data_IF_986365004280
#
_entry.id   IF_986365004280
#
_cell.length_a   1.000
_cell.length_b   1.000
_cell.length_c   1.000
_cell.angle_alpha   90.00
_cell.angle_beta   90.00
_cell.angle_gamma   90.00
#
_symmetry.space_group_name_H-M   'P 1'
#
loop_
_entity.id
_entity.type
_entity.pdbx_description
1 polymer ?
#
# COMPACT_ATOMS: atom_id res chain seq x y z
N UNK A 1 -16.87 -4.40 -17.27
CA UNK A 1 -16.18 -6.36 -17.44
C UNK A 1 -15.13 -5.68 -16.77
N UNK A 2 -14.82 -6.08 -15.10
CA UNK A 2 -13.69 -5.50 -14.06
C UNK A 2 -12.57 -6.66 -14.86
N UNK A 3 -11.39 -5.56 -14.80
CA UNK A 3 -10.10 -6.30 -15.58
C UNK A 3 -10.19 -7.00 -13.95
N UNK A 4 -9.22 -8.29 -14.34
CA UNK A 4 -8.86 -9.43 -13.22
C UNK A 4 -7.22 -9.20 -12.99
N UNK A 5 -6.87 -9.85 -11.98
CA UNK A 5 -5.40 -9.78 -11.87
C UNK A 5 -4.66 -10.88 -12.63
N UNK A 6 -3.20 -10.61 -13.46
CA UNK A 6 -2.63 -11.38 -14.04
C UNK A 6 -1.62 -11.94 -13.95
N UNK A 7 -0.64 -12.64 -13.81
CA UNK A 7 0.04 -13.37 -13.33
C UNK A 7 1.33 -14.27 -13.73
N UNK A 8 2.91 -13.77 -13.91
CA UNK A 8 3.93 -14.06 -14.74
C UNK A 8 4.65 -15.05 -13.86
N UNK A 9 4.77 -16.30 -14.67
CA UNK A 9 6.21 -17.15 -13.59
C UNK A 9 5.48 -17.42 -12.46
N UNK A 10 4.26 -17.27 -12.11
CA UNK A 10 3.70 -17.73 -10.69
C UNK A 10 2.63 -18.86 -10.63
N UNK A 11 3.60 -19.90 -9.68
CA UNK A 11 3.25 -21.10 -9.26
C UNK A 11 1.19 -21.45 -9.15
N UNK A 12 0.93 -21.82 -9.17
CA UNK A 12 -0.68 -22.15 -8.59
C UNK A 12 -0.73 -21.95 -6.82
N UNK A 13 -0.29 -21.86 -6.12
CA UNK A 13 0.16 -21.73 -4.63
C UNK A 13 0.53 -19.75 -4.52
N UNK A 14 0.99 -19.59 -5.19
CA UNK A 14 1.76 -17.99 -5.38
C UNK A 14 0.53 -17.28 -5.88
N UNK A 15 0.11 -17.40 -6.61
CA UNK A 15 -1.45 -17.16 -7.64
C UNK A 15 -2.72 -17.16 -6.28
N UNK A 16 -2.63 -17.92 -5.71
CA UNK A 16 -3.64 -17.94 -4.19
C UNK A 16 -3.40 -16.84 -3.48
N UNK A 17 -2.02 -17.24 -2.95
CA UNK A 17 -1.47 -15.82 -2.12
C UNK A 17 -1.48 -14.37 -2.24
N UNK A 18 -0.99 -14.38 -4.02
CA UNK A 18 -1.70 -13.44 -4.36
C UNK A 18 -2.78 -12.49 -4.74
N UNK A 19 -4.16 -13.52 -4.73
CA UNK A 19 -5.30 -12.58 -4.92
C UNK A 19 -6.09 -13.12 -3.36
N UNK A 20 -5.38 -13.90 -2.21
CA UNK A 20 -5.93 -13.32 -0.65
C UNK A 20 -5.31 -11.89 -0.45
N UNK A 21 -3.91 -11.84 -0.88
CA UNK A 21 -3.31 -10.18 -0.34
C UNK A 21 -3.97 -9.52 -1.01
N UNK A 22 -4.60 -9.63 -2.27
CA UNK A 22 -5.89 -8.07 -3.26
C UNK A 22 -7.01 -8.41 -2.49
N UNK A 23 -7.57 -9.43 -2.33
CA UNK A 23 -8.63 -9.06 -1.52
C UNK A 23 -8.16 -8.62 0.02
N UNK A 24 -7.67 -8.60 0.60
CA UNK A 24 -7.31 -8.00 2.35
C UNK A 24 -6.78 -6.95 1.97
N UNK A 25 -6.06 -6.53 1.14
CA UNK A 25 -5.62 -4.91 0.88
C UNK A 25 -6.42 -4.55 0.14
N UNK A 26 -7.55 -4.91 -0.47
CA UNK A 26 -8.91 -4.07 -0.90
C UNK A 26 -9.78 -3.99 -0.24
N UNK A 27 -9.87 -4.71 1.13
CA UNK A 27 -10.50 -4.80 2.72
C UNK A 27 -9.74 -3.02 2.94
N UNK A 28 -8.75 -3.46 3.30
CA UNK A 28 -7.65 -2.45 4.42
C UNK A 28 -8.04 -0.92 3.22
N UNK A 29 -8.10 -0.98 2.11
CA UNK A 29 -8.32 0.88 1.82
C UNK A 29 -9.70 0.99 1.72
N UNK A 30 -10.61 0.01 1.95
CA UNK A 30 -12.11 0.29 1.99
C UNK A 30 -12.10 0.86 3.29
N UNK A 31 -11.58 0.25 4.58
CA UNK A 31 -11.65 0.02 5.50
C UNK A 31 -11.12 2.07 6.03
N UNK A 32 -9.69 1.66 5.58
CA UNK A 32 -9.34 3.43 5.09
C UNK A 32 -9.92 4.72 4.65
N UNK A 33 -10.59 4.38 3.44
CA UNK A 33 -11.00 5.01 3.03
C UNK A 33 -12.57 5.76 3.69
N UNK A 34 -13.30 4.66 3.95
CA UNK A 34 -14.46 4.89 5.17
C UNK A 34 -14.12 5.71 6.16
N UNK A 35 -12.70 5.67 6.88
CA UNK A 35 -12.67 6.05 8.21
C UNK A 35 -12.60 7.55 7.84
N UNK A 36 -11.42 7.56 6.86
CA UNK A 36 -11.07 9.37 6.59
C UNK A 36 -12.70 9.98 5.95
N UNK A 37 -13.10 9.56 5.25
CA UNK A 37 -14.51 10.28 4.91
C UNK A 37 -15.58 10.22 6.58
N UNK A 38 -15.33 9.10 7.50
CA UNK A 38 -16.13 9.64 8.58
C UNK A 38 -15.79 10.83 9.17
N UNK A 39 -14.24 11.14 9.08
CA UNK A 39 -13.46 11.82 9.86
C UNK A 39 -12.94 13.03 9.00
N UNK A 40 -13.78 13.77 8.36
CA UNK A 40 -13.19 14.93 7.40
C UNK A 40 -12.24 16.32 8.12
N UNK A 41 -12.26 16.23 9.08
CA UNK A 41 -11.80 17.08 9.97
C UNK A 41 -9.96 16.69 10.57
N UNK A 42 -9.91 15.54 10.16
CA UNK A 42 -8.62 14.63 10.64
C UNK A 42 -9.25 13.62 11.61
N UNK A 43 -8.28 13.03 12.62
CA UNK A 43 -8.25 11.85 13.16
C UNK A 43 -7.00 11.67 13.84
N UNK A 44 -7.32 10.71 15.34
CA UNK A 44 -5.65 10.30 15.60
C UNK A 44 -5.33 9.28 15.04
N UNK A 45 -5.61 8.51 14.82
CA UNK A 45 -5.05 7.75 13.11
C UNK A 45 -4.89 8.45 12.13
N UNK A 46 -5.25 9.58 11.47
CA UNK A 46 -4.94 10.49 10.25
C UNK A 46 -3.40 10.87 11.35
N UNK A 47 -3.44 11.58 12.03
CA UNK A 47 -2.48 12.54 12.73
C UNK A 47 -0.72 11.45 12.75
N UNK A 48 -1.42 9.94 13.47
CA UNK A 48 -0.46 8.93 14.10
C UNK A 48 0.81 8.77 12.67
N UNK A 49 0.16 8.60 11.23
CA UNK A 49 0.84 8.41 10.11
C UNK A 49 0.70 9.45 9.09
N UNK A 50 -0.08 10.66 9.09
CA UNK A 50 0.01 11.60 8.30
C UNK A 50 0.97 12.78 8.82
N UNK A 51 1.14 12.71 10.15
CA UNK A 51 1.41 13.99 10.83
C UNK A 51 0.30 15.29 10.82
N UNK A 52 0.07 16.33 11.23
CA UNK A 52 -1.05 17.43 11.41
C UNK A 52 -1.71 17.09 10.30
N UNK A 53 -3.17 17.61 10.37
CA UNK A 53 -4.17 17.68 9.54
C UNK A 53 -3.96 18.83 8.70
N UNK A 54 -4.10 18.55 7.48
CA UNK A 54 -4.01 19.48 6.25
C UNK A 54 -5.36 18.99 5.56
N UNK A 55 -6.41 20.16 4.82
CA UNK A 55 -7.08 19.54 4.01
C UNK A 55 -6.37 18.99 2.70
N UNK A 56 -5.37 19.44 1.74
CA UNK A 56 -4.95 18.92 0.85
C UNK A 56 -4.04 17.88 1.09
N UNK A 57 -3.09 17.69 2.07
CA UNK A 57 -2.47 16.06 2.46
C UNK A 57 -3.70 15.57 2.92
N UNK A 58 -4.77 15.27 3.52
CA UNK A 58 -6.20 14.37 3.52
C UNK A 58 -6.75 13.92 2.40
N UNK A 59 -6.70 14.75 1.55
CA UNK A 59 -7.16 14.44 0.40
C UNK A 59 -6.41 13.66 -0.63
N UNK A 60 -4.84 13.93 0.01
CA UNK A 60 -4.16 12.62 -1.23
C UNK A 60 -4.16 11.33 -0.63
N UNK A 61 -4.00 11.28 0.70
CA UNK A 61 -4.52 9.91 1.45
C UNK A 61 -5.80 9.58 0.74
N UNK A 62 -6.90 10.35 0.89
CA UNK A 62 -8.43 9.66 0.80
C UNK A 62 -8.35 9.76 -1.03
N UNK A 63 -7.65 10.31 -1.93
CA UNK A 63 -7.56 9.41 -2.93
C UNK A 63 -6.66 8.16 -3.05
N UNK A 64 -5.62 8.06 -3.00
CA UNK A 64 -5.14 7.43 -2.43
C UNK A 64 -5.56 5.76 -1.82
N UNK A 65 -6.45 5.76 -1.27
CA UNK A 65 -7.27 4.64 -0.30
C UNK A 65 -8.60 4.29 -1.53
N UNK A 66 -9.18 5.78 -2.22
CA UNK A 66 -10.11 5.56 -3.24
C UNK A 66 -9.50 4.49 -4.33
N UNK A 67 -8.62 4.70 -4.97
CA UNK A 67 -7.83 4.24 -5.86
C UNK A 67 -7.49 2.60 -5.73
N UNK A 68 -6.88 2.25 -3.99
CA UNK A 68 -6.19 1.28 -3.70
C UNK A 68 -7.27 0.21 -3.78
N UNK A 69 -8.63 0.51 -3.07
CA UNK A 69 -9.66 -0.23 -2.94
C UNK A 69 -10.18 -1.35 -4.55
N UNK A 70 -9.93 -0.83 -5.62
CA UNK A 70 -9.92 -1.40 -6.85
C UNK A 70 -9.33 -1.74 -7.75
N UNK A 71 -7.87 -0.70 -8.17
CA UNK A 71 -6.93 -0.76 -8.85
C UNK A 71 -6.24 -2.04 -8.62
N UNK A 72 -5.39 -3.13 -7.56
CA UNK A 72 -4.84 -4.20 -7.51
C UNK A 72 -5.62 -5.11 -7.84
N UNK A 73 -6.59 -5.20 -8.19
CA UNK A 73 -7.09 -6.65 -8.68
C UNK A 73 -7.08 -6.38 -10.49
N UNK A 74 -6.86 -5.08 -10.73
CA UNK A 74 -6.48 -4.97 -12.51
C UNK A 74 -5.37 -5.26 -12.74
N UNK A 75 -4.08 -5.38 -11.99
CA UNK A 75 -2.76 -5.26 -12.20
C UNK A 75 -1.86 -7.10 -12.61
N UNK A 76 -0.90 -7.03 -13.34
CA UNK A 76 -0.21 -7.75 -13.44
C UNK A 76 0.75 -8.14 -12.67
N UNK A 77 0.94 -8.96 -11.56
CA UNK A 77 2.01 -9.99 -10.71
C UNK A 77 2.86 -10.78 -11.36
N UNK A 78 4.17 -10.20 -11.11
CA UNK A 78 5.09 -10.91 -11.63
C UNK A 78 6.16 -12.06 -10.43
N UNK A 79 6.33 -12.82 -10.39
CA UNK A 79 7.10 -13.77 -9.97
C UNK A 79 7.96 -14.29 -10.06
N UNK A 80 8.99 -13.96 -10.84
CA UNK A 80 10.62 -14.01 -11.14
C UNK A 80 11.24 -13.42 -9.95
N UNK A 81 11.14 -12.50 -9.44
CA UNK A 81 11.99 -12.15 -8.69
C UNK A 81 12.53 -13.67 -7.38
N UNK A 82 13.57 -13.36 -7.05
CA UNK A 82 14.20 -14.36 -5.97
C UNK A 82 14.85 -13.53 -5.09
N UNK A 83 14.92 -12.07 -4.67
CA UNK A 83 15.78 -12.13 -3.61
C UNK A 83 15.17 -12.39 -2.09
N UNK A 84 15.44 -13.15 -1.27
CA UNK A 84 15.23 -13.64 0.03
C UNK A 84 14.70 -12.42 1.02
N UNK A 85 15.46 -11.22 1.12
CA UNK A 85 14.96 -10.01 1.54
C UNK A 85 13.92 -9.00 1.21
N UNK A 86 13.67 -8.96 0.33
CA UNK A 86 13.11 -8.43 -0.49
C UNK A 86 11.34 -8.49 -0.38
N UNK A 87 10.54 -7.83 -0.18
CA UNK A 87 9.39 -7.79 0.01
C UNK A 87 8.78 -8.19 -2.22
N UNK A 88 9.10 -6.74 -2.38
CA UNK A 88 8.06 -6.32 -3.84
C UNK A 88 9.30 -5.22 -4.16
N UNK A 89 8.33 -4.60 -5.85
CA UNK A 89 9.24 -3.09 -6.03
C UNK A 89 8.17 -2.77 -7.13
N UNK A 90 7.56 -2.05 -7.37
CA UNK A 90 7.50 -1.51 -8.75
C UNK A 90 8.21 -0.11 -9.64
N UNK A 91 7.74 -0.17 -10.82
CA UNK A 91 8.59 0.93 -11.97
C UNK A 91 7.45 1.75 -11.79
N UNK A 92 7.72 3.25 -11.18
CA UNK A 92 6.50 3.83 -11.14
C UNK A 92 5.91 4.60 -12.91
N UNK A 93 7.07 4.39 -13.23
CA UNK A 93 6.63 4.45 -15.04
C UNK A 93 5.89 3.29 -15.53
N UNK A 94 5.59 2.33 -15.21
CA UNK A 94 5.31 1.16 -15.89
C UNK A 94 3.86 0.38 -14.90
N UNK A 95 3.21 1.49 -15.12
CA UNK A 95 1.99 0.98 -14.05
C UNK A 95 1.25 0.10 -14.37
N UNK A 96 0.84 -0.40 -12.95
CA UNK A 96 -0.03 -2.21 -12.52
C UNK A 96 0.41 -3.07 -12.91
N UNK A 97 2.31 -2.84 -12.79
CA UNK A 97 2.72 -4.01 -12.88
C UNK A 97 3.60 -4.22 -11.03
N UNK A 98 3.87 -5.39 -10.21
CA UNK A 98 4.08 -5.64 -9.09
C UNK A 98 5.22 -6.42 -9.64
N UNK A 99 6.72 -6.90 -8.93
CA UNK A 99 7.43 -8.05 -8.63
C UNK A 99 7.53 -8.41 -7.41
N UNK A 100 6.92 -9.26 -7.46
CA UNK A 100 7.10 -9.87 -5.66
C UNK A 100 8.34 -10.86 -6.05
N UNK A 101 8.80 -10.78 -4.20
CA UNK A 101 9.96 -10.85 -4.33
C UNK A 101 10.60 -12.13 -3.27
N UNK A 102 11.22 -12.60 -2.77
CA UNK A 102 11.36 -14.10 -1.93
C UNK A 102 10.88 -13.85 -0.20
N UNK A 103 10.61 -12.20 -0.09
CA UNK A 103 10.24 -12.50 1.41
C UNK A 103 8.66 -11.89 1.28
N UNK A 104 7.56 -11.73 0.59
CA UNK A 104 6.73 -11.73 0.64
C UNK A 104 6.26 -12.92 0.88
N UNK A 105 6.71 -14.38 0.13
CA UNK A 105 5.97 -15.44 0.54
C UNK A 105 6.18 -15.61 1.31
N UNK A 106 6.69 -15.46 2.21
CA UNK A 106 7.19 -15.85 3.76
C UNK A 106 6.63 -15.05 4.86
N UNK A 107 6.13 -13.52 4.64
CA UNK A 107 5.67 -13.09 4.83
C UNK A 107 3.77 -13.17 5.38
N UNK A 108 3.29 -12.74 6.83
CA UNK A 108 1.60 -12.85 7.20
C UNK A 108 0.95 -12.91 5.93
N UNK A 109 -0.01 -12.96 5.83
CA UNK A 109 -1.46 -12.82 5.43
C UNK A 109 -1.64 -11.01 5.29
N UNK A 110 -1.80 -10.56 6.69
CA UNK A 110 -2.27 -9.32 7.10
C UNK A 110 -1.79 -9.34 8.37
N UNK A 111 -1.93 -7.99 8.50
CA UNK A 111 -1.13 -6.71 9.52
C UNK A 111 -0.01 -5.89 9.37
N UNK A 112 0.72 -5.58 9.88
CA UNK A 112 2.11 -4.65 9.29
C UNK A 112 3.28 -6.02 8.91
N UNK A 113 3.91 -5.30 8.01
CA UNK A 113 4.59 -6.03 7.41
C UNK A 113 4.09 -7.72 6.52
N UNK A 114 2.83 -7.17 5.91
CA UNK A 114 2.54 -8.56 5.79
C UNK A 114 2.22 -8.30 4.02
N UNK A 115 1.36 -9.48 3.27
CA UNK A 115 1.42 -9.32 1.76
C UNK A 115 0.30 -8.45 1.63
N UNK A 116 -0.72 -8.46 2.01
CA UNK A 116 -1.93 -7.17 2.34
C UNK A 116 -1.13 -5.93 2.09
N UNK A 117 -0.41 -5.74 3.26
CA UNK A 117 0.37 -4.66 3.86
C UNK A 117 1.27 -3.89 1.86
N UNK A 118 1.69 -5.03 1.97
CA UNK A 118 2.94 -5.12 0.79
C UNK A 118 2.06 -4.75 0.00
N UNK A 119 1.08 -4.79 -1.06
CA UNK A 119 0.23 -4.85 -2.14
C UNK A 119 -0.36 -2.99 -1.67
N UNK A 120 -0.39 -2.84 -0.57
CA UNK A 120 -0.85 -0.76 -0.42
C UNK A 120 -0.18 0.10 -0.84
N UNK A 121 1.67 -1.17 0.22
CA UNK A 121 2.68 -0.17 -0.04
C UNK A 121 3.31 0.39 -1.81
N UNK A 122 3.47 -0.86 -2.35
CA UNK A 122 3.35 -1.18 -4.11
C UNK A 122 2.82 -0.14 -4.76
N UNK A 123 1.36 -0.45 -4.45
CA UNK A 123 0.12 0.10 -4.96
C UNK A 123 0.60 1.86 -4.94
N UNK A 124 0.83 2.45 -3.99
CA UNK A 124 1.18 3.58 -3.72
C UNK A 124 2.07 4.22 -4.57
N UNK A 125 3.18 3.94 -5.03
CA UNK A 125 4.26 4.13 -6.12
C UNK A 125 4.05 4.35 -7.54
N UNK A 126 2.89 3.49 -7.42
CA UNK A 126 2.23 4.35 -9.40
C UNK A 126 1.50 5.61 -8.97
N UNK A 127 1.91 6.71 -10.19
CA UNK A 127 1.63 7.77 -10.45
C UNK A 127 -0.32 7.79 -9.99
N UNK A 128 -0.62 6.85 -10.76
CA UNK A 128 -2.51 6.68 -10.76
C UNK A 128 -2.72 6.84 -9.52
N UNK A 129 -2.32 6.09 -8.98
CA UNK A 129 -2.65 5.64 -7.43
C UNK A 129 -2.23 7.24 -6.39
N UNK A 130 -1.19 7.52 -6.58
CA UNK A 130 -0.49 8.68 -5.86
C UNK A 130 0.84 9.48 -5.90
N UNK A 131 1.90 8.08 -6.60
CA UNK A 131 3.29 8.59 -6.67
C UNK A 131 4.45 8.27 -5.45
N UNK A 132 4.00 8.17 -4.29
CA UNK A 132 4.55 8.06 -3.90
C UNK A 132 6.20 7.88 -3.90
N UNK A 133 7.01 8.14 -2.41
CA UNK A 133 8.61 7.31 -2.81
C UNK A 133 8.90 6.71 -1.20
N UNK A 134 9.89 5.97 -0.96
CA UNK A 134 10.26 5.11 0.40
C UNK A 134 11.29 6.58 1.08
N UNK A 135 10.71 7.75 1.57
CA UNK A 135 11.25 8.17 2.65
C UNK A 135 11.84 7.96 3.81
N UNK A 136 10.81 7.17 4.51
CA UNK A 136 11.53 6.11 5.55
C UNK A 136 10.38 4.77 5.76
N UNK A 137 11.52 3.65 6.16
CA UNK A 137 10.74 2.37 6.35
C UNK A 137 10.77 1.62 8.22
N UNK A 138 9.84 0.93 7.86
CA UNK A 138 9.33 0.82 9.52
C UNK A 138 8.79 1.70 10.51
N UNK A 139 7.64 1.37 11.14
CA UNK A 139 6.45 1.73 11.92
C UNK A 139 7.56 2.95 12.68
N UNK A 140 8.33 2.80 13.33
CA UNK A 140 9.72 4.01 14.58
C UNK A 140 9.89 5.26 13.50
N UNK A 141 10.34 4.91 12.26
CA UNK A 141 10.75 5.74 11.34
C UNK A 141 9.83 6.92 10.45
N UNK A 142 8.84 6.12 10.25
CA UNK A 142 7.17 6.65 9.80
C UNK A 142 6.57 7.83 11.08
N UNK A 143 6.16 6.81 11.71
CA UNK A 143 6.17 8.01 12.71
C UNK A 143 6.99 8.95 12.84
N UNK A 144 8.10 8.58 13.12
CA UNK A 144 9.35 10.00 12.76
C UNK A 144 8.83 11.35 11.82
N UNK A 145 8.65 10.46 10.77
CA UNK A 145 8.68 11.08 9.22
C UNK A 145 7.07 11.98 9.80
N UNK A 146 6.23 11.21 9.89
CA UNK A 146 4.93 11.84 10.34
C UNK A 146 4.90 12.95 11.33
N UNK A 147 5.67 13.06 12.03
CA UNK A 147 5.85 14.28 13.13
C UNK A 147 6.77 15.04 12.56
N UNK A 148 7.89 15.12 11.97
CA UNK A 148 8.80 16.32 11.49
C UNK A 148 8.58 16.37 10.03
N UNK A 149 8.07 15.96 9.34
CA UNK A 149 8.15 16.00 8.12
C UNK A 149 6.75 15.70 7.11
N UNK A 150 5.37 16.05 7.74
CA UNK A 150 3.67 15.79 7.56
C UNK A 150 3.82 15.31 6.04
N UNK A 151 4.70 16.65 5.12
CA UNK A 151 4.82 16.64 3.64
C UNK A 151 5.71 15.57 2.85
N UNK A 152 6.62 14.85 3.62
CA UNK A 152 6.88 13.88 3.15
C UNK A 152 6.09 12.23 3.32
N UNK A 153 5.42 12.24 4.63
CA UNK A 153 4.62 11.27 4.99
C UNK A 153 3.49 10.79 4.27
N UNK A 154 2.95 11.87 4.00
CA UNK A 154 1.26 11.36 3.01
C UNK A 154 2.36 11.10 1.79
N UNK A 155 3.84 11.39 0.80
CA UNK A 155 4.33 10.58 0.11
C UNK A 155 5.12 9.86 0.43
N UNK A 156 5.25 9.29 1.89
CA UNK A 156 5.82 7.80 1.92
C UNK A 156 4.99 6.30 1.87
N UNK A 157 5.16 5.34 0.88
CA UNK A 157 4.83 4.44 0.89
C UNK A 157 4.14 3.21 1.79
N UNK A 158 5.61 3.22 2.91
CA UNK A 158 5.25 2.55 4.41
C UNK A 158 4.07 3.59 5.14
N UNK A 159 4.11 4.55 5.04
CA UNK A 159 2.89 5.24 5.89
C UNK A 159 1.54 4.92 5.52
N UNK A 160 1.18 4.94 4.24
CA UNK A 160 -0.44 4.60 4.01
C UNK A 160 -0.10 2.99 4.20
N UNK A 161 1.09 1.92 4.05
CA UNK A 161 0.59 1.00 4.36
C UNK A 161 -0.28 0.67 5.74
N UNK A 162 1.11 0.92 6.75
CA UNK A 162 0.76 1.20 8.22
C UNK A 162 -0.47 1.86 8.44
N UNK A 163 -0.71 2.96 8.15
CA UNK A 163 -2.32 3.35 8.17
C UNK A 163 -2.82 3.03 7.87
N UNK A 164 -3.03 1.89 7.04
CA UNK A 164 -4.27 0.68 5.97
C UNK A 164 -4.65 -0.83 7.23
N UNK A 165 -3.08 -0.88 7.80
CA UNK A 165 -3.62 -1.90 8.96
C UNK A 165 -4.06 -1.39 10.25
N UNK A 166 -3.93 0.00 10.70
CA UNK A 166 -4.08 0.60 11.91
C UNK A 166 -2.83 0.31 12.73
N UNK A 167 -1.50 0.24 12.20
CA UNK A 167 -0.38 -0.23 13.18
C UNK A 167 -0.10 1.18 13.97
#
# INVERSE_FOLDING_TARGET
MSKRATYSSCSSTRQTQIASAITSAASYATESYNHLTSNPSGSTRYTRWFGTWSSSRYNLALTSFSRLRTYPAGWAYDCTCTDANTYAYVYPSRYGTVYLCGYFWTAPATGAGSRADTIIHEGTHFTQVLGTDDYAYGQSACLSLASSNPTNAVYNADNHAFFSVNA
#
